data_IF_945518378278
#
_entry.id   IF_945518378278
#
_cell.length_a   1.000
_cell.length_b   1.000
_cell.length_c   1.000
_cell.angle_alpha   90.00
_cell.angle_beta   90.00
_cell.angle_gamma   90.00
#
_symmetry.space_group_name_H-M   'P 1'
#
loop_
_entity.id
_entity.type
_entity.pdbx_description
1 polymer ?
#
# COMPACT_ATOMS: atom_id res chain seq x y z
N UNK A 1 28.19 -0.14 -38.24
CA UNK A 1 29.43 0.11 -37.32
C UNK A 1 29.00 1.10 -35.80
N UNK A 2 28.75 0.15 -34.87
CA UNK A 2 29.90 -0.21 -33.75
C UNK A 2 30.03 1.35 -32.90
N UNK A 3 29.34 1.96 -31.97
CA UNK A 3 29.52 2.49 -30.53
C UNK A 3 29.09 1.54 -29.33
N UNK A 4 29.62 0.19 -29.11
CA UNK A 4 30.00 -0.25 -27.59
C UNK A 4 30.35 0.47 -26.52
N UNK A 5 29.79 0.21 -25.49
CA UNK A 5 31.17 0.90 -24.30
C UNK A 5 31.28 1.65 -23.55
N UNK A 6 30.53 2.09 -22.76
CA UNK A 6 31.28 2.05 -21.26
C UNK A 6 30.15 2.71 -20.09
N UNK A 7 29.57 1.47 -19.42
CA UNK A 7 29.55 1.60 -18.06
C UNK A 7 29.42 0.27 -17.07
N UNK A 8 30.51 -0.65 -17.39
CA UNK A 8 30.58 -1.96 -16.84
C UNK A 8 31.28 -1.49 -15.21
N UNK A 9 30.51 -0.73 -14.25
CA UNK A 9 30.93 -0.99 -12.93
C UNK A 9 29.71 -0.61 -12.60
N UNK A 10 28.46 -2.22 -11.89
CA UNK A 10 27.71 -1.96 -10.94
C UNK A 10 26.90 -3.45 -10.46
N UNK A 11 28.20 -4.43 -10.71
CA UNK A 11 28.07 -5.62 -10.74
C UNK A 11 28.58 -6.30 -8.98
N UNK A 12 28.80 -5.44 -8.22
CA UNK A 12 28.52 -5.59 -7.05
C UNK A 12 27.44 -5.19 -5.98
N UNK A 13 26.44 -4.54 -6.25
CA UNK A 13 25.36 -4.31 -5.44
C UNK A 13 24.20 -4.94 -5.30
N UNK A 14 24.43 -6.52 -5.81
CA UNK A 14 23.36 -7.70 -5.77
C UNK A 14 23.96 -8.09 -4.25
N UNK A 15 23.24 -8.25 -2.92
CA UNK A 15 23.52 -9.56 -2.22
C UNK A 15 24.08 -8.39 -0.78
N UNK A 16 24.15 -7.26 -0.48
CA UNK A 16 24.46 -6.95 0.88
C UNK A 16 23.17 -6.80 1.73
N UNK A 17 22.95 -7.87 2.49
CA UNK A 17 21.76 -7.50 3.33
C UNK A 17 21.96 -6.43 4.44
N UNK A 18 21.17 -5.67 4.49
CA UNK A 18 21.03 -3.89 5.48
C UNK A 18 21.25 -4.61 6.86
N UNK A 19 22.08 -4.38 7.20
CA UNK A 19 22.18 -4.04 8.97
C UNK A 19 21.30 -2.89 9.60
N UNK A 20 21.06 -3.57 11.15
CA UNK A 20 20.38 -2.72 11.60
C UNK A 20 20.55 -0.87 11.40
N UNK A 21 22.58 -0.25 11.38
CA UNK A 21 22.25 0.75 11.40
C UNK A 21 21.98 1.60 9.70
N UNK A 22 21.81 0.55 8.96
CA UNK A 22 21.54 1.76 7.74
C UNK A 22 19.77 1.83 7.54
N UNK A 23 18.76 1.42 8.77
CA UNK A 23 17.58 2.20 9.17
C UNK A 23 17.69 2.92 9.85
N UNK A 24 16.56 4.21 9.27
CA UNK A 24 16.34 5.31 9.91
C UNK A 24 14.83 4.93 10.81
N UNK A 25 14.15 3.93 10.44
CA UNK A 25 13.24 3.48 11.47
C UNK A 25 13.33 1.94 11.86
N UNK A 26 13.86 1.45 13.37
CA UNK A 26 13.70 0.28 13.24
C UNK A 26 12.54 0.25 14.97
N UNK A 27 11.40 -0.46 14.60
CA UNK A 27 10.99 -0.88 15.58
C UNK A 27 10.28 -2.40 15.19
N UNK A 28 10.68 -3.21 16.72
CA UNK A 28 10.38 -4.50 16.38
C UNK A 28 10.00 -4.93 18.45
N UNK A 29 9.07 -6.06 18.25
CA UNK A 29 8.00 -6.19 19.16
C UNK A 29 9.15 -7.42 20.00
N UNK A 30 9.10 -7.16 21.22
CA UNK A 30 9.78 -8.39 21.88
C UNK A 30 11.15 -7.96 22.48
N UNK A 31 12.09 -8.61 23.31
CA UNK A 31 13.47 -8.36 24.38
C UNK A 31 14.28 -9.28 23.50
N UNK A 32 13.85 -10.23 23.28
CA UNK A 32 14.80 -11.25 22.45
C UNK A 32 14.45 -12.14 21.03
N UNK A 33 15.00 -11.96 20.01
CA UNK A 33 15.35 -12.77 18.75
C UNK A 33 16.77 -13.10 18.22
N UNK A 34 16.49 -14.86 18.59
CA UNK A 34 17.59 -15.19 17.65
C UNK A 34 17.37 -14.78 16.32
N UNK A 35 18.05 -15.14 15.22
CA UNK A 35 18.03 -15.13 14.05
C UNK A 35 17.47 -13.79 13.12
N UNK A 36 18.23 -13.81 11.58
CA UNK A 36 18.29 -12.49 11.21
C UNK A 36 18.04 -10.93 11.36
N UNK A 37 19.02 -10.24 11.69
CA UNK A 37 18.83 -9.27 11.99
C UNK A 37 18.19 -8.38 13.84
N UNK A 38 17.97 -9.51 14.79
CA UNK A 38 17.74 -9.83 15.55
C UNK A 38 15.70 -9.40 15.28
N UNK A 39 15.47 -9.98 14.19
CA UNK A 39 13.76 -9.91 14.22
C UNK A 39 13.45 -11.37 14.42
N UNK A 40 12.12 -11.39 14.89
CA UNK A 40 11.30 -12.55 15.42
C UNK A 40 10.69 -12.51 14.15
N UNK A 41 11.34 -13.43 12.88
CA UNK A 41 10.98 -13.67 11.76
C UNK A 41 10.05 -15.33 11.62
N UNK A 42 9.17 -15.45 11.18
CA UNK A 42 8.80 -16.84 10.42
C UNK A 42 7.84 -16.63 9.79
N UNK A 43 8.08 -18.55 9.19
CA UNK A 43 7.16 -17.68 7.80
C UNK A 43 5.76 -17.92 8.04
N UNK A 44 5.13 -17.21 7.06
CA UNK A 44 3.36 -17.23 7.31
C UNK A 44 3.44 -16.11 7.88
N UNK A 45 4.14 -14.96 8.28
CA UNK A 45 3.79 -13.50 8.25
C UNK A 45 3.40 -13.09 7.02
N UNK A 46 2.73 -12.03 7.53
CA UNK A 46 2.43 -11.06 6.01
C UNK A 46 3.03 -9.66 6.39
N UNK A 47 3.54 -9.48 4.95
CA UNK A 47 4.56 -8.50 5.05
C UNK A 47 3.82 -6.99 4.52
N UNK A 48 3.73 -5.96 4.80
CA UNK A 48 2.82 -4.69 4.22
C UNK A 48 3.23 -3.78 4.38
N UNK A 49 3.13 -3.15 2.74
CA UNK A 49 4.08 -1.76 2.26
C UNK A 49 3.15 -0.52 2.07
N UNK A 50 3.97 1.03 3.26
CA UNK A 50 3.39 2.02 3.24
C UNK A 50 3.54 2.76 2.56
N UNK A 51 2.60 3.21 1.57
CA UNK A 51 2.63 4.12 1.11
C UNK A 51 3.52 5.60 1.12
N UNK A 52 4.76 5.99 0.63
CA UNK A 52 5.84 6.51 1.05
C UNK A 52 5.78 7.56 -0.41
N UNK A 53 5.43 7.37 -1.81
CA UNK A 53 5.23 8.10 -2.40
C UNK A 53 3.89 9.25 -2.51
N UNK A 54 3.35 10.08 -3.75
CA UNK A 54 2.87 10.89 -3.70
C UNK A 54 1.45 10.02 -4.95
N UNK A 55 1.81 9.70 -5.94
CA UNK A 55 0.98 8.52 -6.57
C UNK A 55 0.47 7.51 -5.84
N UNK A 56 1.23 6.97 -4.86
CA UNK A 56 0.49 6.30 -3.87
C UNK A 56 -0.82 6.94 -3.34
N UNK A 57 -1.43 8.23 -3.56
CA UNK A 57 -2.49 8.14 -2.37
C UNK A 57 -3.25 8.64 -3.38
N UNK A 58 -3.40 8.57 -4.69
CA UNK A 58 -4.40 7.79 -5.45
C UNK A 58 -5.62 6.58 -5.61
N UNK A 59 -4.34 6.05 -5.14
CA UNK A 59 -5.37 4.30 -4.80
C UNK A 59 -5.88 4.90 -2.99
N UNK A 60 -5.33 5.38 -2.25
CA UNK A 60 -5.80 5.58 -0.99
C UNK A 60 -7.29 6.27 -1.47
N UNK A 61 -7.41 6.71 -2.09
CA UNK A 61 -8.79 7.69 -2.01
C UNK A 61 -10.27 6.46 -2.34
N UNK A 62 -10.00 5.17 -2.96
CA UNK A 62 -10.65 4.56 -3.79
C UNK A 62 -11.67 3.55 -3.13
N UNK A 63 -11.32 3.42 -1.61
CA UNK A 63 -11.66 2.41 -0.17
C UNK A 63 -12.67 3.73 0.60
N UNK A 64 -13.54 3.61 0.93
CA UNK A 64 -14.36 4.61 1.83
C UNK A 64 -13.53 4.87 2.46
N UNK A 65 -12.72 3.83 3.69
CA UNK A 65 -11.83 4.27 4.46
C UNK A 65 -10.35 4.26 4.14
N UNK A 66 -9.56 4.94 4.99
CA UNK A 66 -8.17 5.42 4.66
C UNK A 66 -7.29 3.90 4.68
N UNK A 67 -6.80 3.61 3.82
CA UNK A 67 -5.74 2.88 4.12
C UNK A 67 -4.49 2.92 4.21
N UNK A 68 -3.17 2.82 4.94
CA UNK A 68 -2.08 3.16 5.40
C UNK A 68 -0.95 2.38 4.63
N UNK A 69 -1.83 1.25 3.82
CA UNK A 69 -0.83 0.52 3.28
C UNK A 69 -1.47 -0.01 1.83
N UNK A 70 -0.15 -0.29 0.65
CA UNK A 70 -0.91 -0.17 -0.65
C UNK A 70 -0.32 -1.40 -1.53
N UNK A 71 -0.17 -2.40 -0.69
CA UNK A 71 1.13 -3.47 -1.12
C UNK A 71 1.24 -4.61 0.12
N UNK A 72 1.13 -5.88 -0.20
CA UNK A 72 1.15 -7.16 0.54
C UNK A 72 2.06 -8.15 0.10
N UNK A 73 2.67 -8.92 0.96
CA UNK A 73 3.43 -9.96 0.48
C UNK A 73 3.23 -10.77 1.71
N UNK A 74 3.87 -12.04 1.32
CA UNK A 74 3.84 -13.19 2.54
C UNK A 74 5.66 -13.61 2.73
N UNK A 75 5.92 -13.36 3.83
CA UNK A 75 7.41 -13.74 4.47
C UNK A 75 7.47 -14.92 4.65
N UNK A 76 8.43 -15.88 4.26
CA UNK A 76 9.08 -17.16 4.05
C UNK A 76 10.26 -17.41 4.18
N UNK A 77 10.58 -18.37 5.46
CA UNK A 77 11.90 -18.62 5.46
C UNK A 77 11.95 -20.01 4.96
N UNK A 78 13.18 -20.02 3.40
CA UNK A 78 13.66 -21.33 2.89
C UNK A 78 15.22 -20.91 3.25
N UNK A 79 15.28 -22.69 2.96
CA UNK A 79 16.54 -22.57 3.38
C UNK A 79 17.86 -21.81 3.85
N UNK A 80 16.49 -21.67 5.58
CA UNK A 80 17.42 -21.04 6.09
C UNK A 80 17.03 -18.75 6.07
N UNK A 81 17.35 -18.75 5.01
CA UNK A 81 17.15 -17.41 4.54
C UNK A 81 15.71 -16.84 4.46
N UNK A 82 15.31 -15.52 4.89
CA UNK A 82 14.05 -14.94 4.65
C UNK A 82 13.89 -13.81 3.17
N UNK A 83 12.28 -14.39 2.62
CA UNK A 83 12.52 -14.51 1.03
C UNK A 83 10.63 -13.31 1.50
N UNK A 84 10.17 -12.63 0.81
CA UNK A 84 8.79 -12.21 0.39
C UNK A 84 8.43 -12.90 -0.51
N UNK A 85 7.44 -13.32 -0.95
CA UNK A 85 6.56 -13.66 -1.80
C UNK A 85 5.02 -12.66 -1.97
N UNK A 86 5.29 -11.99 -3.09
CA UNK A 86 4.49 -11.01 -3.61
C UNK A 86 3.97 -11.29 -5.14
N UNK A 87 2.74 -10.87 -5.55
CA UNK A 87 1.91 -10.49 -6.54
C UNK A 87 2.53 -9.28 -7.05
N UNK A 88 3.51 -9.05 -8.52
CA UNK A 88 3.39 -7.23 -8.56
C UNK A 88 2.89 -7.33 -10.08
N UNK A 89 2.30 -6.14 -10.93
CA UNK A 89 2.45 -6.48 -12.16
C UNK A 89 3.49 -4.82 -12.59
N UNK A 90 3.97 -5.18 -13.81
CA UNK A 90 4.71 -4.27 -14.83
C UNK A 90 4.06 -3.46 -15.86
N UNK A 91 4.02 -2.39 -16.19
CA UNK A 91 3.11 -1.80 -17.43
C UNK A 91 4.24 -2.41 -18.68
N UNK A 92 3.88 -2.97 -19.67
CA UNK A 92 4.33 -2.99 -20.35
C UNK A 92 4.77 -1.59 -21.65
N UNK A 93 5.27 -1.89 -22.60
CA UNK A 93 5.19 -0.45 -23.52
C UNK A 93 4.06 -0.44 -24.60
N UNK A 94 2.96 0.88 -23.80
CA UNK A 94 1.75 1.16 -24.42
C UNK A 94 1.96 2.10 -25.69
N UNK A 95 1.31 1.57 -27.18
CA UNK A 95 2.11 2.12 -28.02
C UNK A 95 0.82 2.63 -28.92
N UNK A 96 -0.85 2.35 -28.35
CA UNK A 96 -2.06 2.12 -28.38
C UNK A 96 -2.55 3.22 -27.43
N UNK A 97 -3.62 3.74 -27.42
CA UNK A 97 -4.00 4.56 -26.44
C UNK A 97 -5.06 3.97 -25.51
N UNK A 98 -5.08 2.70 -25.49
CA UNK A 98 -5.48 1.89 -24.46
C UNK A 98 -5.00 2.21 -22.91
N UNK A 99 -5.98 2.06 -22.18
CA UNK A 99 -5.77 1.86 -20.46
C UNK A 99 -4.55 1.14 -20.18
N UNK A 100 -3.70 1.53 -19.15
CA UNK A 100 -3.01 1.21 -18.72
C UNK A 100 -3.19 -0.58 -18.35
N UNK A 101 -4.02 -1.12 -17.98
CA UNK A 101 -4.65 -2.49 -17.34
C UNK A 101 -4.11 -3.31 -18.44
N UNK A 102 -4.57 -3.03 -19.41
CA UNK A 102 -4.57 -3.55 -20.73
C UNK A 102 -3.10 -4.08 -21.01
N UNK A 103 -1.77 -3.42 -20.61
CA UNK A 103 -0.40 -3.92 -21.18
C UNK A 103 0.22 -4.17 -20.00
N UNK A 104 0.00 -4.21 -18.71
CA UNK A 104 0.11 -4.48 -17.15
C UNK A 104 0.58 -6.19 -17.04
N UNK A 105 1.59 -6.69 -17.07
CA UNK A 105 1.58 -8.48 -16.92
C UNK A 105 2.97 -8.35 -15.56
N UNK A 106 2.24 -9.40 -14.84
CA UNK A 106 3.34 -9.74 -14.10
C UNK A 106 2.59 -11.49 -13.47
N UNK A 107 3.45 -11.72 -12.17
CA UNK A 107 3.35 -13.19 -11.71
C UNK A 107 3.61 -13.36 -10.28
N UNK A 108 3.74 -14.25 -9.43
CA UNK A 108 3.95 -14.30 -8.15
C UNK A 108 5.74 -14.13 -8.24
N UNK A 109 6.41 -13.35 -7.25
CA UNK A 109 8.08 -13.06 -6.70
C UNK A 109 8.26 -13.87 -5.65
N UNK A 110 9.63 -13.82 -5.81
CA UNK A 110 9.90 -13.85 -4.42
C UNK A 110 11.38 -13.22 -4.48
N UNK A 111 11.17 -12.37 -3.77
CA UNK A 111 12.68 -11.24 -3.37
C UNK A 111 13.12 -11.51 -2.06
N UNK A 112 14.29 -11.76 -2.04
CA UNK A 112 15.18 -11.81 -0.76
C UNK A 112 14.79 -10.73 0.02
N UNK A 113 14.23 -11.14 1.47
CA UNK A 113 13.80 -10.09 2.19
C UNK A 113 14.57 -8.59 2.52
N UNK A 114 15.88 -8.65 2.60
CA UNK A 114 16.52 -7.56 2.44
C UNK A 114 16.75 -6.23 1.52
N UNK A 115 16.19 -7.08 0.10
CA UNK A 115 16.29 -6.46 -1.19
C UNK A 115 14.94 -5.97 -1.07
N UNK A 116 13.66 -6.83 -0.67
CA UNK A 116 12.52 -6.02 -0.61
C UNK A 116 11.87 -4.69 0.16
N UNK A 117 12.67 -4.53 1.51
CA UNK A 117 13.39 -3.78 2.59
C UNK A 117 13.43 -2.50 1.82
N UNK A 118 14.66 -2.30 1.00
CA UNK A 118 14.82 -1.14 0.59
C UNK A 118 13.93 -0.64 -0.62
N UNK A 119 13.79 -1.75 -1.28
CA UNK A 119 12.66 -1.11 -2.81
C UNK A 119 11.91 -0.13 -2.42
N UNK A 120 11.00 -0.57 -0.97
CA UNK A 120 10.69 0.30 -0.83
C UNK A 120 10.54 1.58 0.84
N UNK A 121 9.44 2.34 0.74
CA UNK A 121 9.88 3.70 1.79
C UNK A 121 9.82 3.01 2.96
N UNK A 122 8.70 1.98 3.77
CA UNK A 122 8.42 1.78 4.84
C UNK A 122 7.87 0.70 4.46
N UNK A 123 8.58 -0.90 5.43
CA UNK A 123 7.70 -1.90 5.46
C UNK A 123 6.79 -2.38 6.94
N UNK A 124 5.66 -2.90 7.18
CA UNK A 124 5.42 -3.78 8.17
C UNK A 124 5.43 -4.84 8.40
N UNK A 125 5.13 -5.69 9.60
CA UNK A 125 5.34 -7.39 9.39
C UNK A 125 4.06 -7.51 10.32
N UNK A 126 3.36 -8.76 10.30
CA UNK A 126 2.45 -8.78 11.15
C UNK A 126 2.11 -10.23 11.19
N UNK A 127 2.08 -10.71 12.56
CA UNK A 127 1.64 -12.32 12.68
C UNK A 127 0.43 -12.55 12.75
N UNK A 128 -0.30 -13.31 12.17
CA UNK A 128 -1.29 -13.52 12.01
C UNK A 128 -1.96 -14.37 13.39
N UNK A 129 -2.77 -13.74 13.89
CA UNK A 129 -3.28 -14.45 15.22
C UNK A 129 -4.30 -15.99 14.67
N UNK A 130 -3.58 -17.05 15.52
CA UNK A 130 -4.92 -18.32 15.14
C UNK A 130 -4.77 -18.92 13.89
N UNK A 131 -4.14 -18.34 13.23
CA UNK A 131 -3.66 -19.46 11.89
C UNK A 131 -2.82 -20.07 11.15
N UNK A 132 -2.93 -21.20 10.66
CA UNK A 132 -1.79 -22.07 10.46
C UNK A 132 -1.05 -21.60 8.90
N UNK A 133 0.24 -20.70 9.85
CA UNK A 133 1.55 -20.11 9.00
C UNK A 133 2.31 -21.45 8.23
N UNK A 134 2.11 -22.63 8.05
CA UNK A 134 2.45 -23.67 7.73
C UNK A 134 1.84 -23.90 6.49
N UNK A 135 0.63 -23.51 6.57
CA UNK A 135 -0.54 -23.30 5.21
C UNK A 135 -0.33 -22.36 4.49
N UNK A 136 -0.02 -21.30 5.35
CA UNK A 136 -0.23 -19.84 4.42
C UNK A 136 1.21 -20.07 3.69
N UNK A 137 2.68 -20.65 4.35
CA UNK A 137 3.68 -20.17 3.58
C UNK A 137 3.72 -21.46 2.40
N UNK A 138 3.40 -22.35 2.44
CA UNK A 138 2.79 -23.34 1.32
C UNK A 138 2.28 -23.48 0.35
N UNK A 139 0.87 -22.15 0.28
CA UNK A 139 0.60 -21.60 -0.30
C UNK A 139 1.01 -20.26 -1.19
N UNK A 140 2.13 -19.76 -0.60
CA UNK A 140 2.54 -18.50 -1.38
C UNK A 140 3.91 -19.67 -2.22
N UNK A 141 4.30 -20.84 -1.76
CA UNK A 141 5.35 -21.31 -2.49
C UNK A 141 4.68 -22.33 -3.61
N UNK A 142 3.67 -22.63 -3.19
CA UNK A 142 2.99 -23.04 -4.45
C UNK A 142 2.38 -22.02 -6.03
N UNK A 143 1.97 -21.20 -5.28
CA UNK A 143 1.73 -19.97 -6.16
C UNK A 143 2.56 -19.37 -6.96
N UNK A 144 3.86 -19.21 -6.58
CA UNK A 144 5.34 -19.04 -7.40
C UNK A 144 5.49 -20.17 -8.13
N UNK A 145 5.36 -21.94 -7.82
CA UNK A 145 6.04 -22.72 -8.83
C UNK A 145 4.77 -22.79 -9.70
N UNK A 146 3.46 -22.40 -9.82
CA UNK A 146 2.38 -22.38 -10.91
C UNK A 146 2.54 -21.08 -11.62
N UNK A 147 3.25 -20.11 -11.57
CA UNK A 147 3.75 -18.21 -12.12
C UNK A 147 2.45 -18.13 -12.21
N UNK A 148 1.46 -17.88 -10.73
CA UNK A 148 0.17 -17.48 -10.74
C UNK A 148 0.13 -15.68 -11.54
N UNK A 149 -0.87 -15.27 -12.44
CA UNK A 149 -0.38 -14.25 -12.94
C UNK A 149 -1.14 -13.45 -12.35
N UNK A 150 -0.73 -12.09 -12.08
CA UNK A 150 -1.34 -10.59 -11.76
C UNK A 150 -2.65 -10.47 -12.57
N UNK A 151 -3.27 -10.32 -11.79
CA UNK A 151 -4.76 -9.61 -11.66
C UNK A 151 -4.58 -7.62 -12.28
N UNK A 152 -4.64 -7.33 -13.78
CA UNK A 152 -3.81 -6.03 -13.89
C UNK A 152 -5.65 -5.10 -13.33
N UNK A 153 -7.02 -5.81 -13.05
CA UNK A 153 -8.18 -5.37 -13.43
C UNK A 153 -8.62 -6.12 -11.86
N UNK A 154 -8.10 -6.09 -11.04
CA UNK A 154 -8.38 -5.87 -9.34
C UNK A 154 -10.04 -6.77 -9.67
N UNK A 155 -10.04 -7.91 -10.27
CA UNK A 155 -11.40 -8.58 -10.06
C UNK A 155 -11.62 -9.83 -9.15
N UNK A 156 -12.04 -9.67 -7.98
CA UNK A 156 -12.27 -10.55 -7.19
C UNK A 156 -13.09 -11.48 -6.99
N UNK A 157 -13.86 -11.60 -7.89
CA UNK A 157 -14.70 -12.77 -8.54
C UNK A 157 -14.27 -13.80 -9.36
N UNK A 158 -12.90 -13.62 -9.61
CA UNK A 158 -12.20 -14.70 -10.63
C UNK A 158 -10.90 -14.87 -9.81
N UNK A 159 -10.27 -16.05 -9.57
CA UNK A 159 -9.39 -16.56 -9.06
C UNK A 159 -7.91 -17.17 -9.79
N UNK A 160 -8.31 -16.90 -11.38
CA UNK A 160 -7.54 -17.40 -12.65
C UNK A 160 -6.29 -16.50 -12.24
N UNK A 161 -6.48 -15.00 -11.97
CA UNK A 161 -5.31 -14.08 -11.98
C UNK A 161 -5.52 -13.49 -10.47
N UNK A 162 -4.39 -13.37 -9.63
CA UNK A 162 -4.54 -12.37 -8.85
C UNK A 162 -3.50 -11.26 -8.50
N UNK A 163 -4.45 -10.21 -7.47
CA UNK A 163 -3.81 -9.27 -7.32
C UNK A 163 -3.10 -9.09 -5.72
N UNK A 164 -2.71 -8.13 -5.46
CA UNK A 164 -1.38 -8.11 -3.95
C UNK A 164 -2.65 -8.72 -3.06
N UNK A 165 -3.74 -8.30 -2.77
CA UNK A 165 -4.24 -8.51 -1.42
C UNK A 165 -5.52 -9.64 -1.59
N UNK A 166 -5.26 -9.86 -2.95
CA UNK A 166 -6.39 -11.46 -2.97
C UNK A 166 -5.08 -12.52 -2.85
N UNK A 167 -3.85 -12.56 -2.96
CA UNK A 167 -3.29 -13.01 -2.99
C UNK A 167 -2.44 -14.03 -1.38
N UNK A 168 -2.60 -12.68 -0.47
CA UNK A 168 -2.42 -13.12 0.90
C UNK A 168 -4.08 -13.44 1.13
N UNK A 169 -5.36 -12.45 0.89
CA UNK A 169 -6.27 -13.12 1.49
C UNK A 169 -6.90 -14.69 1.36
N UNK A 170 -6.53 -15.41 -0.02
CA UNK A 170 -6.57 -16.46 -0.09
C UNK A 170 -5.66 -17.49 0.55
N UNK A 171 -4.24 -17.09 1.05
CA UNK A 171 -3.38 -17.94 1.78
C UNK A 171 -3.78 -17.80 3.15
N UNK A 172 -4.39 -17.01 3.67
CA UNK A 172 -4.71 -16.40 5.31
C UNK A 172 -6.07 -17.34 5.31
N UNK A 173 -7.00 -17.29 4.36
CA UNK A 173 -7.99 -18.08 4.12
C UNK A 173 -7.54 -19.85 4.20
N UNK A 174 -7.04 -20.57 3.43
CA UNK A 174 -6.03 -21.84 2.98
C UNK A 174 -5.06 -21.77 5.02
N UNK A 175 -5.05 -21.25 5.57
CA UNK A 175 -4.26 -20.66 7.13
C UNK A 175 -5.65 -21.08 7.69
N UNK A 176 -7.06 -20.68 7.24
CA UNK A 176 -7.91 -20.99 8.26
C UNK A 176 -8.52 -19.58 8.68
N UNK A 177 -8.49 -18.55 8.01
CA UNK A 177 -9.45 -17.65 7.87
C UNK A 177 -10.75 -17.89 7.39
N UNK A 178 -11.87 -16.87 7.94
CA UNK A 178 -12.90 -16.67 6.89
C UNK A 178 -12.46 -15.54 5.78
N UNK A 179 -13.27 -16.06 4.98
CA UNK A 179 -13.37 -15.57 3.74
C UNK A 179 -13.71 -13.67 3.75
N UNK A 180 -12.32 -13.42 3.06
CA UNK A 180 -12.94 -12.08 3.30
C UNK A 180 -14.20 -11.21 2.03
N UNK A 181 -14.94 -10.40 3.19
CA UNK A 181 -15.62 -9.50 2.37
C UNK A 181 -15.15 -8.13 2.17
N UNK A 182 -15.07 -7.93 0.52
CA UNK A 182 -14.76 -6.55 -0.49
C UNK A 182 -15.16 -5.11 0.69
N UNK A 183 -14.64 -4.66 1.36
CA UNK A 183 -15.14 -3.16 1.61
C UNK A 183 -15.42 -2.31 0.51
N UNK A 184 -16.48 -1.43 0.68
CA UNK A 184 -16.90 -0.50 -0.43
C UNK A 184 -16.15 0.50 -0.81
N UNK A 185 -16.26 0.89 -2.13
CA UNK A 185 -15.08 2.04 -2.74
C UNK A 185 -16.03 3.08 -1.97
N UNK A 186 -15.62 4.16 -2.41
CA UNK A 186 -15.87 5.48 -1.99
C UNK A 186 -17.11 5.60 -3.42
N UNK A 187 -18.05 6.48 -2.74
CA UNK A 187 -18.77 7.20 -3.66
C UNK A 187 -18.39 8.34 -4.16
N UNK A 188 -17.34 8.08 -5.24
CA UNK A 188 -17.12 9.51 -6.06
C UNK A 188 -16.90 9.26 -7.37
N UNK A 189 -17.56 10.49 -8.14
CA UNK A 189 -17.58 10.43 -9.32
C UNK A 189 -16.65 10.33 -10.14
N UNK A 190 -15.51 11.20 -9.34
CA UNK A 190 -14.48 11.15 -10.37
C UNK A 190 -13.47 9.84 -10.35
N UNK A 191 -13.82 9.35 -9.12
CA UNK A 191 -12.98 7.88 -9.52
C UNK A 191 -13.71 7.22 -9.86
N UNK A 192 -14.57 6.80 -9.72
CA UNK A 192 -15.62 5.85 -10.59
C UNK A 192 -15.20 5.77 -12.24
N UNK A 193 -15.69 6.89 -12.80
CA UNK A 193 -14.64 7.56 -13.59
C UNK A 193 -13.17 6.69 -14.14
N UNK A 194 -12.52 6.80 -13.17
CA UNK A 194 -11.09 6.40 -13.50
C UNK A 194 -10.67 5.17 -13.12
N UNK A 195 -11.80 4.21 -12.24
CA UNK A 195 -11.98 2.86 -12.25
C UNK A 195 -12.33 2.28 -13.77
N UNK A 196 -13.60 2.83 -13.98
CA UNK A 196 -13.92 2.32 -15.54
C UNK A 196 -13.15 2.53 -16.64
N UNK A 197 -12.32 3.52 -17.05
CA UNK A 197 -11.42 3.80 -17.65
C UNK A 197 -10.24 2.68 -17.42
N UNK A 198 -10.11 2.62 -16.04
CA UNK A 198 -8.83 0.96 -16.03
C UNK A 198 -9.66 -0.03 -16.43
N UNK A 199 -11.01 -0.08 -16.24
CA UNK A 199 -11.73 -1.17 -16.17
C UNK A 199 -11.27 -2.35 -15.05
N UNK A 200 -11.18 -1.64 -14.27
CA UNK A 200 -11.22 -2.37 -12.86
C UNK A 200 -12.97 -2.13 -11.94
N UNK A 201 -13.67 -2.90 -11.24
CA UNK A 201 -14.92 -3.31 -10.98
C UNK A 201 -15.13 -2.45 -9.56
N UNK A 202 -16.21 -1.59 -9.69
CA UNK A 202 -16.51 -0.66 -8.79
C UNK A 202 -17.30 -1.08 -7.76
N UNK A 203 -17.18 -2.52 -7.28
CA UNK A 203 -17.90 -2.90 -6.35
C UNK A 203 -17.14 -3.21 -5.07
N UNK A 204 -15.73 -2.59 -5.02
CA UNK A 204 -15.21 -2.65 -3.19
C UNK A 204 -13.84 -3.50 -3.70
N UNK A 205 -12.74 -3.24 -2.90
CA UNK A 205 -11.42 -3.37 -2.85
C UNK A 205 -10.87 -4.14 -1.91
N UNK A 206 -10.15 -4.82 -1.57
CA UNK A 206 -9.10 -5.45 -0.45
C UNK A 206 -8.05 -4.77 -0.63
N UNK A 207 -7.94 -4.10 1.02
CA UNK A 207 -6.24 -2.92 1.12
C UNK A 207 -5.51 -3.66 2.05
N UNK A 208 -4.48 -4.04 1.95
CA UNK A 208 -3.39 -4.52 3.21
C UNK A 208 -4.00 -4.67 4.37
N UNK A 209 -4.86 -3.22 5.17
CA UNK A 209 -5.26 -2.94 6.29
C UNK A 209 -6.28 -3.79 6.76
N UNK A 210 -6.97 -4.07 5.67
CA UNK A 210 -8.24 -5.50 5.79
C UNK A 210 -7.96 -6.76 6.16
N UNK A 211 -6.69 -7.08 6.14
CA UNK A 211 -5.67 -8.37 5.92
C UNK A 211 -5.01 -8.66 7.54
N UNK A 212 -4.58 -7.39 7.77
CA UNK A 212 -4.04 -6.95 9.13
C UNK A 212 -4.82 -6.67 10.41
N UNK A 213 -5.91 -6.47 10.63
CA UNK A 213 -6.81 -6.62 11.75
C UNK A 213 -6.77 -7.11 12.92
N UNK A 214 -7.07 -8.58 12.94
CA UNK A 214 -6.91 -9.74 13.63
C UNK A 214 -5.04 -9.76 14.04
N UNK A 215 -4.31 -9.18 13.55
CA UNK A 215 -2.98 -9.53 13.48
C UNK A 215 -2.17 -8.80 14.55
N UNK A 216 -0.82 -9.04 15.11
CA UNK A 216 -0.13 -8.08 15.96
C UNK A 216 1.07 -7.62 14.85
N UNK A 217 1.78 -6.91 15.15
CA UNK A 217 2.74 -5.82 14.46
C UNK A 217 3.57 -6.34 15.33
N UNK A 218 4.96 -6.89 14.37
CA UNK A 218 5.75 -7.76 14.33
C UNK A 218 7.05 -6.86 14.56
N UNK A 219 7.23 -5.97 13.47
CA UNK A 219 7.70 -5.03 13.05
C UNK A 219 7.72 -3.85 12.30
N UNK A 220 8.42 -2.76 12.48
CA UNK A 220 7.98 -1.77 11.71
C UNK A 220 9.52 -1.05 11.02
N UNK A 221 9.58 -1.20 9.82
CA UNK A 221 11.21 -1.19 9.18
C UNK A 221 11.38 0.19 7.90
N UNK A 222 12.08 1.01 7.67
CA UNK A 222 12.27 1.90 6.86
C UNK A 222 13.77 2.11 6.45
N UNK A 223 14.27 2.60 5.71
CA UNK A 223 16.04 2.84 5.67
C UNK A 223 15.38 4.47 4.66
N UNK A 224 14.11 4.91 4.79
CA UNK A 224 13.88 6.36 4.47
C UNK A 224 13.91 6.96 5.06
N UNK A 225 12.42 6.71 5.96
CA UNK A 225 11.87 7.85 6.77
C UNK A 225 12.20 7.69 8.48
N UNK A 226 12.11 8.09 9.14
CA UNK A 226 12.40 7.95 10.78
C UNK A 226 10.34 7.60 10.83
N UNK A 227 10.57 7.12 12.31
CA UNK A 227 9.36 6.98 12.87
C UNK A 227 8.16 8.38 12.70
N UNK A 228 8.63 9.38 12.87
CA UNK A 228 8.06 10.50 13.36
C UNK A 228 7.22 10.98 12.09
N UNK A 229 8.68 10.71 11.07
CA UNK A 229 8.01 11.16 9.29
C UNK A 229 6.88 9.55 8.64
N UNK A 230 6.84 8.24 9.26
CA UNK A 230 5.90 7.54 8.70
C UNK A 230 4.75 8.12 9.47
N UNK A 231 4.42 8.56 10.70
CA UNK A 231 3.36 8.87 11.54
C UNK A 231 2.72 10.12 10.54
N UNK A 232 3.59 11.47 10.79
CA UNK A 232 3.14 12.49 10.04
C UNK A 232 2.79 12.21 8.01
N UNK A 233 3.34 11.33 7.58
CA UNK A 233 2.96 11.05 6.21
C UNK A 233 1.63 10.36 5.81
N UNK A 234 0.97 9.38 7.19
CA UNK A 234 0.28 8.65 7.02
C UNK A 234 -0.52 9.86 7.45
N UNK A 235 -0.85 10.53 8.79
CA UNK A 235 -1.59 11.38 9.37
C UNK A 235 -2.35 12.21 8.32
N UNK A 236 -1.27 12.87 6.90
CA UNK A 236 -1.73 13.85 6.29
C UNK A 236 -2.12 13.14 5.30
N UNK A 237 -1.86 11.72 4.47
CA UNK A 237 -2.74 11.35 3.80
C UNK A 237 -4.11 10.75 4.03
N UNK A 238 -4.50 10.56 5.66
CA UNK A 238 -5.66 10.46 5.74
C UNK A 238 -6.37 11.27 6.30
N UNK A 239 -5.83 12.67 6.63
CA UNK A 239 -6.59 14.03 6.44
C UNK A 239 -6.96 14.75 5.36
N UNK A 240 -6.08 14.04 4.17
CA UNK A 240 -6.58 14.85 2.69
C UNK A 240 -7.70 13.42 2.14
N UNK A 241 -7.52 12.19 2.85
CA UNK A 241 -8.49 11.32 2.43
C UNK A 241 -10.08 11.45 3.08
N UNK A 242 -9.63 11.95 4.80
CA UNK A 242 -11.08 12.70 5.11
C UNK A 242 -12.02 13.85 4.31
N UNK A 243 -10.67 14.50 4.19
CA UNK A 243 -11.71 16.13 3.09
C UNK A 243 -11.86 15.53 1.85
N UNK A 244 -11.42 14.89 1.59
CA UNK A 244 -11.73 14.37 -0.31
C UNK A 244 -13.47 13.41 -0.04
N UNK A 245 -14.10 14.70 -0.29
CA UNK A 245 -15.92 14.33 -0.50
C UNK A 245 -16.38 14.02 -1.46
N UNK A 246 -17.38 13.17 -1.38
CA UNK A 246 -18.11 12.74 -2.49
C UNK A 246 -18.54 13.37 -4.18
N UNK A 247 -18.44 15.29 -3.66
CA UNK A 247 -18.54 16.38 -4.38
C UNK A 247 -17.05 16.71 -5.16
N UNK A 248 -16.35 15.86 -4.70
CA UNK A 248 -14.65 16.78 -5.14
C UNK A 248 -14.67 15.40 -6.14
N UNK A 249 -13.63 16.68 -6.83
CA UNK A 249 -13.09 16.13 -8.37
C UNK A 249 -11.48 15.62 -7.80
N UNK A 250 -10.59 14.43 -8.41
CA UNK A 250 -9.51 14.32 -8.22
C UNK A 250 -8.59 15.26 -8.85
N UNK A 251 -8.93 16.01 -9.50
CA UNK A 251 -8.58 17.28 -10.09
C UNK A 251 -8.53 18.39 -9.11
N UNK A 252 -8.75 18.36 -8.09
CA UNK A 252 -8.96 19.09 -7.04
C UNK A 252 -7.84 18.64 -6.08
N UNK A 253 -7.04 17.47 -6.69
CA UNK A 253 -5.88 17.08 -5.53
C UNK A 253 -4.56 16.88 -6.53
N UNK A 254 -5.00 16.48 -7.40
CA UNK A 254 -4.49 16.14 -8.55
C UNK A 254 -3.99 17.19 -10.19
N UNK A 255 -2.92 17.07 -10.44
CA UNK A 255 -3.21 17.35 -12.07
C UNK A 255 -1.95 16.77 -12.82
N UNK A 256 -2.03 16.79 -14.11
CA UNK A 256 -2.00 16.18 -15.37
C UNK A 256 -0.72 17.49 -15.56
N UNK A 257 0.60 16.99 -15.91
CA UNK A 257 1.74 18.14 -16.50
C UNK A 257 1.67 17.84 -17.91
N UNK A 258 1.84 16.66 -18.24
CA UNK A 258 1.99 15.94 -19.98
C UNK A 258 2.43 14.36 -19.63
N UNK A 259 3.64 14.24 -18.62
CA UNK A 259 4.19 13.76 -18.59
C UNK A 259 3.84 12.59 -17.38
N UNK A 260 3.45 13.31 -16.32
CA UNK A 260 3.42 12.67 -14.83
C UNK A 260 1.80 13.63 -14.31
N UNK A 261 1.92 12.90 -13.33
CA UNK A 261 0.66 13.20 -12.34
C UNK A 261 1.22 14.04 -11.03
N UNK A 262 0.69 14.74 -10.55
CA UNK A 262 1.23 15.32 -9.55
C UNK A 262 0.13 16.51 -8.80
N UNK A 263 0.47 16.50 -7.34
CA UNK A 263 -0.25 17.41 -6.26
C UNK A 263 -0.44 18.66 -6.90
N UNK A 264 -1.79 19.36 -6.69
CA UNK A 264 -2.24 21.04 -6.71
C UNK A 264 -0.75 21.58 -5.68
N UNK A 265 -0.42 22.75 -5.74
CA UNK A 265 0.60 23.63 -5.31
C UNK A 265 -0.30 23.71 -3.95
N UNK A 266 -1.62 24.16 -3.49
CA UNK A 266 -1.79 24.07 -2.00
C UNK A 266 -1.89 22.40 -1.26
N UNK A 267 -2.13 21.41 -1.83
CA UNK A 267 -1.87 19.89 -1.28
C UNK A 267 -0.02 19.96 -0.95
N UNK A 268 0.46 20.11 -2.02
CA UNK A 268 1.87 20.18 -1.55
C UNK A 268 2.34 20.97 -0.56
N UNK A 269 2.10 22.17 -0.61
CA UNK A 269 2.15 23.10 0.55
C UNK A 269 1.84 22.33 2.04
N UNK A 270 0.96 21.85 1.92
CA UNK A 270 0.07 20.80 2.89
C UNK A 270 1.18 19.55 3.48
N UNK A 271 1.36 19.13 2.39
CA UNK A 271 2.00 17.98 2.71
C UNK A 271 3.57 18.21 3.47
N UNK A 272 4.56 19.53 2.71
CA UNK A 272 4.90 20.32 3.52
C UNK A 272 5.35 20.66 4.57
N UNK A 273 4.38 21.37 4.90
CA UNK A 273 4.13 22.18 6.39
C UNK A 273 3.74 21.25 7.46
N UNK A 274 3.53 20.03 6.75
CA UNK A 274 3.08 18.59 7.78
C UNK A 274 4.31 17.75 8.27
N UNK A 275 5.09 17.45 7.05
CA UNK A 275 6.32 17.24 7.74
C UNK A 275 7.33 18.07 8.63
N UNK A 276 7.19 19.33 8.45
CA UNK A 276 7.76 20.28 9.61
C UNK A 276 7.23 20.02 10.60
N UNK A 277 6.02 19.90 11.16
CA UNK A 277 5.28 20.03 12.55
C UNK A 277 6.34 19.50 13.55
N UNK A 278 6.99 18.46 13.37
CA UNK A 278 8.24 17.92 14.01
C UNK A 278 9.34 17.91 14.07
N UNK A 279 10.34 18.24 14.90
CA UNK A 279 11.53 17.49 14.10
C UNK A 279 11.96 16.03 13.68
N UNK A 280 12.55 15.30 13.07
CA UNK A 280 12.58 14.20 12.48
C UNK A 280 13.07 13.08 13.51
N UNK A 281 14.16 13.53 14.52
CA UNK A 281 14.35 12.86 15.81
C UNK A 281 13.19 12.43 16.77
N UNK A 282 11.99 13.11 16.82
CA UNK A 282 10.75 13.32 17.77
C UNK A 282 10.38 11.78 18.44
N UNK A 283 10.08 11.88 19.68
CA UNK A 283 9.31 10.69 19.92
C UNK A 283 7.94 10.58 20.36
N UNK A 284 7.17 11.24 19.07
CA UNK A 284 6.09 11.47 19.12
C UNK A 284 5.65 10.22 18.43
N UNK A 285 4.33 10.36 19.12
CA UNK A 285 3.55 9.15 19.08
C UNK A 285 2.30 9.46 17.80
N UNK A 286 1.91 8.13 17.35
CA UNK A 286 0.64 8.23 15.82
C UNK A 286 -0.21 9.12 16.32
N UNK A 287 -0.56 8.97 17.95
CA UNK A 287 -1.89 9.89 17.57
C UNK A 287 -1.67 11.25 18.00
N UNK A 288 -0.64 12.00 18.45
CA UNK A 288 -0.28 13.14 18.63
C UNK A 288 0.26 13.53 17.38
N UNK A 289 0.78 13.21 16.08
CA UNK A 289 1.03 13.07 15.06
C UNK A 289 -0.31 13.51 14.10
N UNK A 290 -1.25 12.47 14.18
CA UNK A 290 -2.67 12.91 13.53
C UNK A 290 -3.74 14.38 13.72
N UNK A 291 -3.34 14.54 15.64
CA UNK A 291 -4.39 15.89 16.34
C UNK A 291 -3.55 16.77 15.09
N UNK A 292 -2.11 16.91 15.11
CA UNK A 292 -1.43 18.55 14.84
C UNK A 292 -1.31 18.22 13.24
N UNK A 293 -1.31 17.39 12.45
CA UNK A 293 -1.95 17.14 11.33
C UNK A 293 -3.44 17.83 10.91
N UNK A 294 -4.61 17.44 11.52
CA UNK A 294 -5.66 17.75 11.62
C UNK A 294 -6.29 19.68 11.98
N UNK A 295 -5.10 19.54 13.54
CA UNK A 295 -4.97 21.34 13.42
C UNK A 295 -4.36 21.73 12.45
N UNK A 296 -3.39 21.38 11.93
CA UNK A 296 -2.71 22.37 10.40
C UNK A 296 -3.91 22.47 9.46
N UNK A 297 -4.68 21.48 9.55
CA UNK A 297 -5.68 21.35 7.96
C UNK A 297 -6.51 22.27 8.14
N UNK A 298 -7.01 22.38 10.09
CA UNK A 298 -8.19 23.32 9.89
C UNK A 298 -7.55 25.11 9.90
N UNK A 299 -6.04 25.24 10.06
CA UNK A 299 -5.67 26.23 10.02
C UNK A 299 -5.80 26.95 8.47
N UNK A 300 -4.90 25.87 7.50
CA UNK A 300 -4.87 25.82 6.35
C UNK A 300 -6.07 26.00 4.89
N UNK A 301 -7.19 25.09 5.60
CA UNK A 301 -8.34 24.88 4.75
C UNK A 301 -9.47 25.48 5.59
N UNK A 302 -9.40 25.78 6.60
CA UNK A 302 -10.50 26.01 7.11
C UNK A 302 -10.81 24.50 8.19
N UNK A 303 -12.05 24.91 9.09
CA UNK A 303 -12.49 23.21 9.87
C UNK A 303 -13.92 22.45 8.80
N UNK A 304 -13.74 21.29 8.97
CA UNK A 304 -14.40 20.42 8.10
C UNK A 304 -15.27 20.18 9.18
N UNK A 305 -16.51 19.76 8.96
CA UNK A 305 -17.71 19.56 9.98
C UNK A 305 -17.66 18.44 9.90
N UNK A 306 -18.02 17.81 10.89
CA UNK A 306 -18.24 16.08 11.90
C UNK A 306 -19.15 15.54 10.15
N UNK A 307 -20.33 16.39 9.76
CA UNK A 307 -21.91 15.86 9.84
C UNK A 307 -21.79 15.81 8.15
N UNK A 308 -20.20 16.70 7.58
CA UNK A 308 -19.82 17.16 5.75
C UNK A 308 -19.19 15.61 5.16
N UNK A 309 -18.86 14.85 6.09
CA UNK A 309 -18.48 13.61 5.59
C UNK A 309 -18.81 12.43 5.08
N UNK A 310 -20.29 11.98 6.28
CA UNK A 310 -21.27 10.82 5.46
C UNK A 310 -22.62 11.84 4.72
N UNK A 311 -23.07 12.89 5.41
CA UNK A 311 -24.21 13.02 4.62
C UNK A 311 -24.10 13.53 3.34
N UNK A 312 -23.71 13.95 2.88
CA UNK A 312 -23.60 13.97 1.32
C UNK A 312 -23.34 12.81 0.39
N UNK A 313 -22.68 11.47 0.78
CA UNK A 313 -22.41 9.94 0.32
C UNK A 313 -24.08 9.31 0.31
N UNK A 314 -24.60 9.66 0.94
CA UNK A 314 -25.60 8.63 1.53
C UNK A 314 -27.15 9.19 0.48
N UNK A 315 -26.93 11.17 -0.15
CA UNK A 315 -27.57 11.62 -1.18
C UNK A 315 -27.58 10.62 -2.41
N UNK A 316 -26.29 10.31 -2.64
CA UNK A 316 -25.68 10.38 -4.08
C UNK A 316 -25.89 9.03 -4.04
N UNK A 317 -25.88 7.67 -3.39
CA UNK A 317 -25.89 6.28 -3.52
C UNK A 317 -27.61 6.05 -3.54
N UNK A 318 -28.35 7.05 -2.85
CA UNK A 318 -29.70 6.98 -3.27
C UNK A 318 -30.15 7.71 -4.86
N UNK A 319 -29.67 8.78 -5.24
CA UNK A 319 -29.84 9.09 -6.41
C UNK A 319 -29.05 8.20 -7.27
N UNK A 320 -28.18 7.22 -7.45
CA UNK A 320 -27.62 6.41 -7.99
C UNK A 320 -28.32 4.92 -8.54
N UNK A 321 -29.14 4.47 -6.76
CA UNK A 321 -30.13 3.81 -7.49
C UNK A 321 -31.44 4.04 -7.97
N UNK A 322 -31.81 5.04 -7.88
CA UNK A 322 -33.14 5.65 -8.44
C UNK A 322 -32.70 6.06 -9.90
N UNK A 323 -31.59 6.15 -10.20
CA UNK A 323 -31.50 6.35 -11.85
C UNK A 323 -30.79 5.23 -12.56
N UNK A 324 -30.88 3.65 -12.25
CA UNK A 324 -30.74 2.48 -12.68
C UNK A 324 -31.81 1.93 -12.77
N UNK A 325 -32.99 2.87 -12.15
CA UNK A 325 -34.21 1.91 -12.51
C UNK A 325 -35.33 2.27 -14.07
#
# INVERSE_FOLDING_TARGET
MRWLSLFLVFLLAACTNPTRQDFKTWQVAGEDPQQFLSLPLVSGQVVVIGSGAIMDMGITLIPESYPPYLHAGILVIDDGAPYVYDITGAAGFNLTCLPPTDVIKGEVQRTPFGQFVRSYHHVAIYEPTGLDKARIADYARTQLREEAPFDPYFNYAEHEKLYCTEFIALALEVGGAERFELPPNRPNRSVSVVLDWLKIPDHGLLMPSDLVVASKRVALLSTRHTLAEIYLLNALKEELHRRFTCDQRLGNLFYWNGFDVRLRKPVDRFMDAGLALFPLDSEVDEREARLAVRELADEMYGPLPETAVLSRCEDIKQESILAGQ
#
